data_IF_878584032263
#
_entry.id   IF_878584032263
#
_cell.length_a   1.000
_cell.length_b   1.000
_cell.length_c   1.000
_cell.angle_alpha   90.00
_cell.angle_beta   90.00
_cell.angle_gamma   90.00
#
_symmetry.space_group_name_H-M   'P 1'
#
loop_
_entity.id
_entity.type
_entity.pdbx_description
1 polymer ?
#
# COMPACT_ATOMS: atom_id res chain seq x y z
N UNK A 1 -3.41 17.81 0.22
CA UNK A 1 -3.98 16.86 -0.63
C UNK A 1 -5.38 17.31 -0.85
N UNK A 2 -5.68 16.77 -2.35
CA UNK A 2 -7.00 17.40 -2.93
C UNK A 2 -8.47 16.73 -2.58
N UNK A 3 -9.39 17.75 -2.90
CA UNK A 3 -10.67 17.53 -2.60
C UNK A 3 -11.40 16.01 -2.52
N UNK A 4 -10.84 15.58 -4.07
CA UNK A 4 -11.30 14.42 -4.42
C UNK A 4 -10.90 13.12 -3.30
N UNK A 5 -9.47 13.45 -3.01
CA UNK A 5 -8.96 12.25 -1.47
C UNK A 5 -9.95 12.73 -0.55
N UNK A 6 -9.94 13.47 0.12
CA UNK A 6 -10.91 14.09 1.04
C UNK A 6 -12.27 13.33 1.02
N UNK A 7 -12.97 13.55 0.15
CA UNK A 7 -14.05 12.64 -0.89
C UNK A 7 -14.39 11.38 -0.39
N UNK A 8 -12.98 10.96 -1.03
CA UNK A 8 -12.69 9.21 -0.66
C UNK A 8 -12.76 8.54 0.77
N UNK A 9 -12.16 9.45 1.44
CA UNK A 9 -11.75 8.98 2.71
C UNK A 9 -12.76 9.31 3.68
N UNK A 10 -13.65 10.35 3.45
CA UNK A 10 -14.76 10.67 4.20
C UNK A 10 -16.35 9.86 3.80
N UNK A 11 -16.36 9.32 2.65
CA UNK A 11 -17.15 8.18 2.16
C UNK A 11 -16.87 6.62 2.54
N UNK A 12 -15.59 6.00 2.94
CA UNK A 12 -14.78 4.98 2.92
C UNK A 12 -15.12 4.35 4.62
N UNK A 13 -15.69 2.89 4.45
CA UNK A 13 -15.50 2.45 6.02
C UNK A 13 -13.98 1.97 6.73
N UNK A 14 -12.95 1.69 5.88
CA UNK A 14 -11.48 1.47 5.82
C UNK A 14 -10.63 1.74 4.56
N UNK A 15 -9.43 2.31 4.84
CA UNK A 15 -8.23 2.77 4.14
C UNK A 15 -7.03 1.66 3.79
N UNK A 16 -6.71 0.38 2.70
CA UNK A 16 -5.40 0.34 2.46
C UNK A 16 -4.54 1.38 1.97
N UNK A 17 -3.43 1.09 2.76
CA UNK A 17 -2.37 2.22 2.32
C UNK A 17 -1.22 1.35 1.04
N UNK A 18 -1.29 1.88 0.15
CA UNK A 18 0.03 1.26 -0.47
C UNK A 18 1.22 2.36 -0.22
N UNK A 19 2.01 1.26 0.04
CA UNK A 19 3.47 1.99 0.70
C UNK A 19 4.58 1.40 -0.18
N UNK A 20 5.25 2.10 -1.11
CA UNK A 20 6.73 2.42 -1.93
C UNK A 20 7.79 2.51 -1.12
N UNK A 21 8.56 1.11 -1.43
CA UNK A 21 9.51 1.15 -0.72
C UNK A 21 10.84 1.86 -1.11
N UNK A 22 10.81 3.12 -0.98
CA UNK A 22 11.84 4.20 -1.19
C UNK A 22 11.79 4.98 0.13
N UNK A 23 12.82 5.55 -0.01
CA UNK A 23 13.59 6.77 0.88
C UNK A 23 12.73 7.59 1.49
N UNK A 24 11.53 8.19 1.25
CA UNK A 24 10.46 8.83 1.72
C UNK A 24 9.28 8.33 1.98
N UNK A 25 9.42 6.68 2.15
CA UNK A 25 8.28 6.29 2.59
C UNK A 25 7.62 6.47 4.14
N UNK A 26 8.62 6.43 5.16
CA UNK A 26 8.03 7.09 6.20
C UNK A 26 7.67 8.04 6.51
N UNK A 27 8.07 9.36 5.88
CA UNK A 27 7.29 10.71 5.86
C UNK A 27 6.47 10.90 5.17
N UNK A 28 6.33 10.02 3.91
CA UNK A 28 4.84 9.76 3.49
C UNK A 28 3.61 9.44 4.00
N UNK A 29 4.05 8.53 5.07
CA UNK A 29 3.16 7.62 5.58
C UNK A 29 2.69 8.43 6.50
N UNK A 30 3.61 8.81 7.59
CA UNK A 30 2.89 9.91 8.18
C UNK A 30 2.35 10.89 8.36
N UNK A 31 2.50 11.54 7.28
CA UNK A 31 1.34 12.97 6.86
C UNK A 31 0.41 12.00 6.55
N UNK A 32 0.15 10.56 5.90
CA UNK A 32 -1.43 10.31 5.51
C UNK A 32 -1.98 9.83 7.11
N UNK A 33 -1.15 9.41 8.01
CA UNK A 33 -1.65 8.77 9.03
C UNK A 33 -2.69 9.72 10.05
N UNK A 34 -1.59 11.21 9.75
CA UNK A 34 -2.38 12.36 10.78
C UNK A 34 -3.62 13.11 9.76
N UNK A 35 -3.64 12.78 8.25
CA UNK A 35 -4.47 13.08 7.26
C UNK A 35 -6.12 12.26 7.99
N UNK A 36 -5.31 11.04 8.23
CA UNK A 36 -6.76 10.21 8.14
C UNK A 36 -7.37 10.07 9.61
N UNK A 37 -6.63 10.48 10.49
CA UNK A 37 -7.35 11.01 11.89
C UNK A 37 -7.76 12.51 11.70
N UNK A 38 -7.37 13.67 11.20
CA UNK A 38 -8.21 14.45 11.04
C UNK A 38 -9.35 14.41 10.18
N UNK A 39 -9.62 13.38 9.34
CA UNK A 39 -10.94 12.99 8.66
C UNK A 39 -11.64 12.59 9.47
N UNK A 40 -11.18 11.54 10.24
CA UNK A 40 -11.59 10.54 11.50
C UNK A 40 -12.96 11.38 12.32
N UNK A 41 -11.84 12.17 12.81
CA UNK A 41 -12.22 13.47 14.15
C UNK A 41 -13.09 14.27 13.46
N UNK A 42 -13.37 14.68 11.92
CA UNK A 42 -14.00 15.90 11.59
C UNK A 42 -15.70 15.25 10.66
N UNK A 43 -14.99 14.84 9.99
CA UNK A 43 -15.73 14.20 8.31
C UNK A 43 -16.75 12.67 8.92
N UNK A 44 -15.55 11.61 9.12
CA UNK A 44 -16.14 9.81 9.00
C UNK A 44 -15.53 9.39 9.96
N UNK A 45 -16.16 9.49 11.79
CA UNK A 45 -15.81 8.79 12.42
C UNK A 45 -15.41 7.48 12.78
N UNK A 46 -15.91 6.56 11.57
CA UNK A 46 -15.64 5.07 11.42
C UNK A 46 -14.77 4.80 10.81
N UNK A 47 -14.00 5.54 10.21
CA UNK A 47 -12.57 5.18 9.42
C UNK A 47 -11.82 4.81 10.10
N UNK A 48 -11.15 4.07 9.21
CA UNK A 48 -9.75 3.31 9.80
C UNK A 48 -8.89 2.97 9.05
N UNK A 49 -7.91 2.86 9.35
CA UNK A 49 -6.67 1.86 8.84
C UNK A 49 -7.14 0.23 8.81
N UNK A 50 -7.23 -0.42 7.18
CA UNK A 50 -7.43 -1.47 7.61
C UNK A 50 -5.54 -2.33 7.03
N UNK A 51 -4.77 -1.34 6.81
CA UNK A 51 -3.62 -1.72 7.17
C UNK A 51 -2.94 -1.30 5.85
N UNK A 52 -1.39 -1.85 5.75
CA UNK A 52 -0.48 -1.29 4.61
C UNK A 52 0.32 -2.11 3.68
N UNK A 53 -0.09 -2.11 2.77
CA UNK A 53 0.72 -2.90 1.48
C UNK A 53 2.08 -2.80 1.19
N UNK A 54 3.22 -2.62 1.26
CA UNK A 54 4.51 -2.77 0.54
C UNK A 54 4.90 -3.17 -0.71
N UNK A 55 5.00 -2.33 -1.63
CA UNK A 55 4.59 -2.32 -3.09
C UNK A 55 6.34 -1.84 -3.44
N UNK A 56 6.21 -2.34 -5.01
CA UNK A 56 7.78 -2.39 -5.56
C UNK A 56 8.91 -2.10 -4.57
N UNK A 57 8.82 -3.23 -4.20
CA UNK A 57 9.76 -4.09 -3.31
C UNK A 57 11.51 -4.11 -4.23
N UNK A 58 12.24 -3.95 -3.57
CA UNK A 58 13.77 -4.36 -4.97
C UNK A 58 14.63 -5.41 -4.27
N UNK A 59 14.40 -6.60 -3.97
CA UNK A 59 15.60 -7.19 -3.33
C UNK A 59 16.97 -7.22 -3.54
N UNK A 60 17.32 -6.67 -4.31
CA UNK A 60 18.27 -5.91 -4.87
C UNK A 60 19.38 -4.56 -4.55
N UNK A 61 18.33 -3.91 -3.08
CA UNK A 61 18.55 -2.99 -3.19
C UNK A 61 18.46 -2.85 -1.29
N UNK A 62 19.30 -2.95 -0.20
CA UNK A 62 19.23 -2.70 0.67
C UNK A 62 18.02 -1.78 1.27
N UNK A 63 18.38 -0.18 0.95
CA UNK A 63 17.20 0.45 1.08
C UNK A 63 15.51 -0.26 0.91
N UNK A 64 15.20 -1.40 -0.07
CA UNK A 64 13.91 -1.58 0.17
C UNK A 64 14.06 -2.28 1.18
N UNK A 65 15.21 -3.36 1.94
CA UNK A 65 15.01 -3.99 3.04
C UNK A 65 14.63 -2.88 4.12
N UNK A 66 15.63 -1.89 4.28
CA UNK A 66 15.50 -0.83 5.84
C UNK A 66 14.27 -0.86 5.83
N UNK A 67 13.38 -0.29 4.71
CA UNK A 67 11.88 0.40 4.69
C UNK A 67 11.14 -0.39 4.64
N UNK A 68 11.25 -1.86 4.57
CA UNK A 68 10.29 -2.67 5.16
C UNK A 68 10.52 -3.29 6.65
N UNK A 69 11.70 -2.81 6.99
CA UNK A 69 12.01 -3.51 8.99
C UNK A 69 11.48 -2.24 9.19
N UNK A 70 11.41 -0.80 9.13
CA UNK A 70 11.50 0.68 9.93
C UNK A 70 9.94 0.61 9.81
N UNK A 71 9.24 0.43 8.73
CA UNK A 71 7.52 0.53 8.32
C UNK A 71 7.19 -0.60 9.17
N UNK A 72 7.78 -2.30 9.28
CA UNK A 72 7.03 -3.03 10.34
C UNK A 72 7.52 -2.85 11.80
N UNK A 73 8.89 -2.38 11.67
CA UNK A 73 8.53 -2.17 12.98
C UNK A 73 7.67 -0.60 13.46
N UNK A 74 7.71 0.64 13.06
CA UNK A 74 6.81 1.01 13.43
C UNK A 74 5.24 0.87 13.38
N UNK A 75 4.64 0.18 12.46
CA UNK A 75 2.82 0.06 12.39
C UNK A 75 2.69 -1.81 12.84
N UNK A 76 3.74 -2.20 12.71
CA UNK A 76 3.13 -3.45 13.47
C UNK A 76 2.92 -4.33 12.45
N UNK A 77 1.58 -4.99 13.17
CA UNK A 77 -0.08 -5.87 12.56
C UNK A 77 -0.50 -5.16 11.76
N UNK A 78 -0.59 -3.94 11.71
CA UNK A 78 -1.21 -3.38 10.53
C UNK A 78 -0.28 -3.26 8.71
N UNK A 79 0.98 -4.09 8.93
CA UNK A 79 1.42 -4.14 7.44
C UNK A 79 0.75 -5.46 7.56
N UNK A 80 0.87 -5.24 5.91
CA UNK A 80 0.83 -7.04 5.47
C UNK A 80 2.07 -7.91 4.84
N UNK A 81 1.69 -8.96 5.44
CA UNK A 81 2.78 -10.06 5.24
C UNK A 81 3.26 -10.10 3.83
N UNK A 82 2.42 -9.75 3.29
CA UNK A 82 2.58 -9.94 1.45
C UNK A 82 3.49 -8.52 1.49
N UNK A 83 4.13 -9.12 0.28
CA UNK A 83 5.05 -7.54 -0.17
C UNK A 83 5.10 -7.66 -1.55
N UNK A 84 4.74 -6.95 -2.48
CA UNK A 84 4.38 -7.09 -3.90
C UNK A 84 6.04 -6.16 -4.63
N UNK A 85 6.57 -7.07 -5.50
CA UNK A 85 8.11 -7.31 -5.60
C UNK A 85 7.75 -5.88 -7.22
N UNK A 86 8.53 -5.32 -6.97
CA UNK A 86 8.90 -4.29 -8.42
C UNK A 86 9.18 -5.48 -9.65
N UNK A 87 8.34 -5.51 -10.26
CA UNK A 87 8.13 -6.29 -11.64
C UNK A 87 7.26 -5.67 -12.90
N UNK A 88 8.14 -5.64 -14.35
CA UNK A 88 7.70 -5.38 -15.62
C UNK A 88 6.14 -5.68 -15.95
N UNK A 89 5.84 -6.77 -15.82
CA UNK A 89 4.85 -7.43 -16.31
C UNK A 89 3.47 -6.77 -15.45
N UNK A 90 3.69 -6.38 -14.16
CA UNK A 90 2.89 -5.49 -13.08
C UNK A 90 2.49 -3.84 -14.09
N UNK A 91 3.82 -3.50 -14.21
CA UNK A 91 3.52 -2.19 -14.85
C UNK A 91 3.19 -2.36 -16.33
N UNK A 92 3.29 -3.22 -17.43
CA UNK A 92 2.89 -3.38 -18.43
C UNK A 92 1.65 -3.58 -18.59
N UNK A 93 0.38 -4.34 -16.98
CA UNK A 93 -0.62 -4.99 -17.44
C UNK A 93 -1.36 -3.97 -17.65
N UNK A 94 -1.68 -2.44 -17.39
CA UNK A 94 -2.27 -1.34 -17.41
C UNK A 94 -2.56 -1.25 -18.55
N UNK A 95 -1.44 -0.93 -20.04
CA UNK A 95 -1.27 -0.63 -21.33
C UNK A 95 -2.29 -1.59 -21.96
N UNK A 96 -2.33 -2.66 -21.78
CA UNK A 96 -3.57 -4.00 -22.19
C UNK A 96 -4.25 -3.75 -21.62
N UNK A 97 -4.78 -3.14 -20.85
CA UNK A 97 -6.37 -2.79 -20.42
C UNK A 97 -6.81 -4.18 -19.20
N UNK A 98 -5.50 -4.96 -19.12
CA UNK A 98 -6.07 -6.25 -17.89
C UNK A 98 -5.27 -6.13 -16.72
N UNK A 99 -6.39 -7.02 -15.62
CA UNK A 99 -5.86 -6.72 -14.74
C UNK A 99 -4.06 -7.70 -14.67
N UNK A 100 -3.06 -7.45 -14.05
CA UNK A 100 -1.99 -8.67 -13.98
C UNK A 100 -2.13 -10.38 -13.46
N UNK A 101 -3.19 -10.61 -12.83
CA UNK A 101 -3.87 -11.67 -12.57
C UNK A 101 -3.93 -12.22 -14.03
N UNK A 102 -4.85 -11.59 -14.88
CA UNK A 102 -5.50 -12.11 -16.39
C UNK A 102 -3.95 -11.78 -17.32
N UNK A 103 -3.58 -10.82 -16.85
CA UNK A 103 -1.98 -10.63 -17.96
C UNK A 103 -0.84 -12.22 -18.03
N UNK A 104 -0.47 -12.01 -17.12
CA UNK A 104 0.11 -13.01 -16.39
C UNK A 104 0.10 -13.73 -14.48
N UNK A 105 -0.72 -14.18 -14.72
CA UNK A 105 -0.50 -15.10 -13.15
C UNK A 105 0.23 -15.64 -12.74
N UNK A 106 1.12 -15.87 -13.72
CA UNK A 106 2.79 -16.81 -12.83
C UNK A 106 3.99 -15.60 -12.77
N UNK A 107 3.30 -14.58 -13.20
CA UNK A 107 4.78 -13.60 -12.96
C UNK A 107 4.80 -12.91 -11.51
N UNK A 108 6.23 -12.79 -10.75
CA UNK A 108 6.16 -12.93 -9.12
C UNK A 108 5.45 -11.28 -8.60
N UNK A 109 4.86 -10.42 -9.29
CA UNK A 109 3.94 -9.41 -9.49
C UNK A 109 2.64 -9.78 -8.78
N UNK A 110 1.89 -11.13 -9.52
CA UNK A 110 0.90 -11.70 -9.59
C UNK A 110 0.63 -12.48 -8.22
N UNK A 111 1.37 -13.06 -7.53
CA UNK A 111 1.13 -14.27 -7.16
C UNK A 111 0.99 -13.41 -5.54
N UNK A 112 1.40 -12.41 -5.09
CA UNK A 112 1.58 -11.84 -3.81
C UNK A 112 0.16 -11.26 -3.79
N UNK A 113 -0.62 -10.99 -4.78
CA UNK A 113 -1.58 -10.19 -5.11
C UNK A 113 -3.13 -10.84 -5.09
N UNK A 114 -2.93 -12.25 -4.84
CA UNK A 114 -3.46 -13.64 -5.38
C UNK A 114 -3.65 -14.05 -3.73
N UNK A 115 -2.89 -13.52 -2.88
CA UNK A 115 -2.23 -14.49 -1.18
C UNK A 115 -2.81 -13.06 -0.06
N UNK A 116 -4.17 -13.63 0.37
CA UNK A 116 -4.85 -13.34 2.07
C UNK A 116 -4.43 -11.86 2.39
N UNK A 117 -6.05 -11.68 2.83
CA UNK A 117 -6.07 -10.23 3.90
C UNK A 117 -4.97 -10.18 4.52
N UNK A 118 -4.74 -8.92 5.60
CA UNK A 118 -3.85 -8.69 6.92
C UNK A 118 -4.40 -9.59 7.98
N UNK A 119 -3.90 -10.14 9.13
CA UNK A 119 -4.66 -11.06 10.01
C UNK A 119 -4.42 -9.90 11.32
#
# INVERSE_FOLDING_TARGET
MNLLTVNALAAADAVLVPLQCEFFALEGLAQLLSTVEEIRGRLNPKLHIHGVVLTMYDQRTALSDQVVDDVRRVLGDKVYSTVIPRNVRVAESPSHGKPVLLYDYRCAGSQPISSSPPR
#
